data_IF_910472311566
#
_entry.id   IF_910472311566
#
_cell.length_a   1.000
_cell.length_b   1.000
_cell.length_c   1.000
_cell.angle_alpha   90.00
_cell.angle_beta   90.00
_cell.angle_gamma   90.00
#
_symmetry.space_group_name_H-M   'P 1'
#
loop_
_entity.id
_entity.type
_entity.pdbx_description
1 polymer ?
#
# COMPACT_ATOMS: atom_id res chain seq x y z
N UNK A 1 13.56 -17.59 -10.62
CA UNK A 1 11.98 -17.50 -9.36
C UNK A 1 11.39 -15.96 -9.72
N UNK A 2 12.02 -14.88 -10.11
CA UNK A 2 10.22 -13.81 -10.92
C UNK A 2 10.33 -13.94 -11.98
N UNK A 3 10.88 -14.86 -13.03
CA UNK A 3 10.53 -15.01 -14.33
C UNK A 3 9.21 -16.21 -13.95
N UNK A 4 9.45 -16.80 -12.78
CA UNK A 4 8.26 -18.18 -12.81
C UNK A 4 7.13 -17.22 -12.38
N UNK A 5 7.18 -16.34 -11.08
CA UNK A 5 6.24 -15.14 -10.80
C UNK A 5 5.74 -14.50 -11.65
N UNK A 6 6.10 -13.66 -12.47
CA UNK A 6 5.75 -12.51 -13.42
C UNK A 6 4.60 -13.62 -14.38
N UNK A 7 4.76 -14.68 -14.59
CA UNK A 7 3.65 -15.34 -15.12
C UNK A 7 2.29 -15.42 -14.57
N UNK A 8 2.01 -15.00 -13.66
CA UNK A 8 1.18 -15.07 -13.09
C UNK A 8 0.42 -13.31 -12.91
N UNK A 9 1.33 -12.78 -13.64
CA UNK A 9 1.03 -11.15 -13.23
C UNK A 9 0.18 -10.63 -15.01
N UNK A 10 0.22 -11.65 -15.81
CA UNK A 10 -0.47 -10.78 -17.26
C UNK A 10 -1.97 -10.79 -16.94
N UNK A 11 -1.90 -9.53 -17.43
CA UNK A 11 -3.31 -9.20 -17.63
C UNK A 11 -4.60 -10.07 -18.03
N UNK A 12 -5.88 -10.02 -17.97
CA UNK A 12 -6.25 -11.09 -18.63
C UNK A 12 -7.98 -10.47 -18.65
N UNK A 13 -8.71 -10.40 -19.64
CA UNK A 13 -10.40 -10.22 -19.34
C UNK A 13 -10.48 -10.96 -18.38
N UNK A 14 -11.32 -10.43 -16.99
CA UNK A 14 -12.15 -11.53 -15.94
C UNK A 14 -11.30 -11.78 -15.17
N UNK A 15 -10.02 -11.80 -15.54
CA UNK A 15 -8.98 -12.41 -13.80
C UNK A 15 -8.79 -11.32 -13.04
N UNK A 16 -9.06 -11.08 -11.90
CA UNK A 16 -8.95 -10.09 -10.75
C UNK A 16 -8.05 -10.44 -10.46
N UNK A 17 -6.87 -11.30 -10.12
CA UNK A 17 -5.54 -11.74 -9.53
C UNK A 17 -4.80 -13.11 -9.81
N UNK A 18 -4.09 -13.00 -9.56
CA UNK A 18 -2.51 -13.78 -9.75
C UNK A 18 -2.33 -14.45 -8.15
N UNK A 19 -2.53 -15.80 -8.00
CA UNK A 19 -2.83 -16.83 -6.57
C UNK A 19 -0.99 -17.55 -7.25
N UNK A 20 -0.46 -17.48 -5.69
CA UNK A 20 0.58 -18.15 -5.96
C UNK A 20 0.74 -19.27 -4.83
N UNK A 21 0.85 -20.46 -5.04
CA UNK A 21 0.79 -21.44 -3.52
C UNK A 21 2.33 -21.90 -3.25
N UNK A 22 3.04 -21.88 -1.83
CA UNK A 22 3.71 -22.16 -1.53
C UNK A 22 3.98 -23.35 -1.11
N UNK A 23 4.66 -24.62 -1.59
CA UNK A 23 4.58 -25.97 -0.50
C UNK A 23 5.64 -26.20 -0.08
N UNK A 24 7.03 -25.17 0.03
CA UNK A 24 7.96 -25.35 0.93
C UNK A 24 8.70 -24.63 1.13
N UNK A 25 8.48 -23.61 1.29
CA UNK A 25 8.85 -22.08 2.11
C UNK A 25 9.90 -21.19 1.27
N UNK A 26 9.26 -20.60 0.97
CA UNK A 26 10.23 -19.94 -0.49
C UNK A 26 9.85 -17.99 -0.66
N UNK A 27 8.91 -18.54 0.62
CA UNK A 27 8.92 -16.47 1.29
C UNK A 27 10.11 -15.45 0.93
N UNK A 28 11.06 -15.96 1.48
CA UNK A 28 12.11 -15.20 1.97
C UNK A 28 12.69 -14.72 0.70
N UNK A 29 13.45 -15.87 -0.35
CA UNK A 29 14.08 -15.55 -1.42
C UNK A 29 12.79 -14.86 -2.42
N UNK A 30 11.25 -14.71 -2.71
CA UNK A 30 10.60 -14.15 -3.18
C UNK A 30 10.94 -12.95 -2.92
N UNK A 31 10.61 -12.30 -1.81
CA UNK A 31 10.46 -11.20 -0.71
C UNK A 31 11.58 -10.64 -1.64
N UNK A 32 13.06 -11.02 -1.74
CA UNK A 32 14.44 -10.56 -2.53
C UNK A 32 14.22 -10.50 -3.50
N UNK A 33 13.65 -11.30 -4.13
CA UNK A 33 13.55 -11.01 -5.71
C UNK A 33 12.64 -9.87 -6.13
N UNK A 34 11.62 -10.09 -5.61
CA UNK A 34 10.86 -8.80 -5.66
C UNK A 34 11.30 -7.13 -5.16
N UNK A 35 11.88 -7.24 -4.43
CA UNK A 35 12.56 -5.89 -3.96
C UNK A 35 14.03 -5.84 -4.80
N UNK A 36 14.51 -6.87 -5.65
CA UNK A 36 15.78 -6.66 -6.95
C UNK A 36 14.95 -5.85 -7.86
N UNK A 37 13.38 -6.40 -8.26
CA UNK A 37 13.08 -5.77 -9.17
C UNK A 37 12.22 -4.38 -8.78
N UNK A 38 11.90 -3.96 -7.24
CA UNK A 38 10.83 -2.96 -7.23
C UNK A 38 12.40 -1.71 -7.16
N UNK A 39 13.54 -2.16 -6.34
CA UNK A 39 14.66 -1.40 -6.12
C UNK A 39 14.76 -0.21 -7.15
N UNK A 40 14.10 -0.56 -8.62
CA UNK A 40 14.69 0.58 -9.91
C UNK A 40 13.61 1.02 -10.19
N UNK A 41 12.45 0.73 -9.61
CA UNK A 41 11.13 1.86 -9.80
C UNK A 41 11.54 2.63 -8.48
N UNK A 42 12.25 3.68 -9.33
CA UNK A 42 12.08 5.35 -8.60
C UNK A 42 10.55 5.13 -7.72
N UNK A 43 10.44 5.35 -6.98
CA UNK A 43 9.37 5.84 -5.81
C UNK A 43 8.42 6.55 -6.35
N UNK A 44 7.35 5.80 -7.07
CA UNK A 44 6.83 6.90 -8.26
C UNK A 44 6.63 8.17 -7.18
N UNK A 45 7.38 9.19 -8.14
CA UNK A 45 6.56 10.56 -7.02
C UNK A 45 5.75 11.29 -7.35
N UNK A 46 4.75 10.58 -8.59
CA UNK A 46 3.18 10.69 -8.94
C UNK A 46 2.71 10.17 -7.62
N UNK A 47 3.00 8.83 -6.88
CA UNK A 47 2.58 7.53 -5.95
C UNK A 47 2.28 8.52 -4.52
N UNK A 48 3.65 9.30 -4.73
CA UNK A 48 3.47 9.81 -3.13
C UNK A 48 2.97 11.36 -2.72
N UNK A 49 2.85 11.94 -4.23
CA UNK A 49 1.82 13.04 -4.30
C UNK A 49 0.27 12.30 -3.87
N UNK A 50 -0.09 11.71 -4.54
CA UNK A 50 -1.58 11.46 -4.49
C UNK A 50 -1.74 10.60 -3.02
N UNK A 51 -0.91 10.13 -2.88
CA UNK A 51 -0.92 9.63 -1.40
C UNK A 51 -1.01 10.39 -0.26
N UNK A 52 -0.46 12.12 -0.58
CA UNK A 52 -0.39 13.19 0.29
C UNK A 52 -1.58 13.53 0.48
N UNK A 53 -2.32 13.47 -0.99
CA UNK A 53 -3.61 13.93 -0.82
C UNK A 53 -4.61 13.90 -0.63
N UNK A 54 -4.72 12.00 -0.81
CA UNK A 54 -5.38 11.44 0.41
C UNK A 54 -5.71 11.07 1.53
N UNK A 55 -4.55 11.36 2.11
CA UNK A 55 -4.45 11.48 3.63
C UNK A 55 -4.83 13.08 3.77
N UNK A 56 -4.57 14.39 3.25
CA UNK A 56 -5.32 15.66 2.97
C UNK A 56 -6.78 15.51 3.54
N UNK A 57 -7.42 14.69 2.78
CA UNK A 57 -8.77 14.56 2.14
C UNK A 57 -9.31 13.65 3.03
N UNK A 58 -8.92 12.85 4.29
CA UNK A 58 -9.40 11.99 5.03
C UNK A 58 -8.81 13.15 6.31
N UNK A 59 -8.07 13.54 6.43
CA UNK A 59 -7.67 14.59 7.38
C UNK A 59 -8.77 15.96 7.30
N UNK A 60 -9.23 16.94 6.18
CA UNK A 60 -10.23 17.31 5.99
C UNK A 60 -11.42 16.69 6.25
N UNK A 61 -12.40 15.40 5.94
CA UNK A 61 -13.11 15.00 6.13
C UNK A 61 -13.54 14.56 7.86
N UNK A 62 -12.52 13.96 8.57
CA UNK A 62 -12.37 13.81 10.29
C UNK A 62 -12.32 15.31 10.73
N UNK A 63 -11.62 16.56 10.37
CA UNK A 63 -11.93 17.69 10.77
C UNK A 63 -13.34 18.20 10.80
N UNK A 64 -14.03 17.86 9.50
CA UNK A 64 -15.74 18.07 9.18
C UNK A 64 -16.49 17.07 9.94
N UNK A 65 -16.40 15.84 10.65
CA UNK A 65 -16.84 14.98 11.71
C UNK A 65 -16.65 15.78 13.03
N UNK A 66 -15.29 15.81 13.45
CA UNK A 66 -15.30 16.28 14.67
C UNK A 66 -14.84 17.89 14.95
N UNK A 67 -15.44 18.58 13.96
CA UNK A 67 -15.85 20.06 14.33
C UNK A 67 -16.37 20.30 15.63
N UNK A 68 -17.46 19.49 16.31
CA UNK A 68 -17.83 19.91 17.45
C UNK A 68 -17.46 19.09 18.03
N UNK A 69 -16.49 18.36 18.66
CA UNK A 69 -15.98 17.52 19.23
C UNK A 69 -14.84 18.02 20.49
N UNK A 70 -15.10 18.66 21.53
CA UNK A 70 -14.28 19.04 22.42
C UNK A 70 -13.37 18.48 22.33
N UNK A 71 -12.10 18.86 22.40
CA UNK A 71 -10.71 18.04 22.66
C UNK A 71 -9.82 18.45 23.83
N UNK A 72 -10.69 19.61 24.02
CA UNK A 72 -9.96 19.93 25.67
C UNK A 72 -9.45 18.89 26.85
N UNK A 73 -10.56 18.47 27.37
CA UNK A 73 -10.18 17.39 28.27
C UNK A 73 -9.42 16.44 27.89
N UNK A 74 -9.01 16.10 26.70
CA UNK A 74 -7.64 15.32 25.96
C UNK A 74 -6.42 15.77 26.51
N UNK A 75 -6.27 17.17 26.09
CA UNK A 75 -5.12 17.86 25.93
C UNK A 75 -4.60 18.35 27.39
N UNK A 76 -5.43 18.66 28.29
CA UNK A 76 -5.52 19.67 29.29
C UNK A 76 -5.92 18.62 30.50
N UNK A 77 -5.47 17.45 30.69
CA UNK A 77 -6.13 16.59 31.49
C UNK A 77 -5.97 16.72 32.97
N UNK A 78 -7.63 16.57 33.81
CA UNK A 78 -7.78 17.10 34.86
C UNK A 78 -6.61 16.68 35.96
#
# INVERSE_FOLDING_TARGET
>A
LIQTISRVNRKFEGKENGLVVDYIGIKKQMNLALSQYTAGQDQNLEDIKQSVIIVKDHLSLLDGLFHKFDSTPYFNGT
#
